data_IF_704620865812
#
_entry.id   IF_704620865812
#
_cell.length_a   1.000
_cell.length_b   1.000
_cell.length_c   1.000
_cell.angle_alpha   90.00
_cell.angle_beta   90.00
_cell.angle_gamma   90.00
#
_symmetry.space_group_name_H-M   'P 1'
#
loop_
_entity.id
_entity.type
_entity.pdbx_description
1 polymer ?
#
# COMPACT_ATOMS: atom_id res chain seq x y z
N UNK A 1 20.00 25.29 59.00
CA UNK A 1 18.65 24.43 58.05
C UNK A 1 18.90 23.44 56.96
N UNK A 2 17.84 22.30 56.87
CA UNK A 2 18.48 21.64 55.51
C UNK A 2 17.12 22.37 54.95
N UNK A 3 17.72 22.24 53.60
CA UNK A 3 16.80 22.29 52.47
C UNK A 3 17.67 21.00 51.46
N UNK A 4 16.41 20.14 51.20
CA UNK A 4 16.76 18.78 50.85
C UNK A 4 16.82 19.11 49.37
N UNK A 5 17.49 19.06 48.12
CA UNK A 5 17.64 19.17 46.90
C UNK A 5 16.82 17.36 46.17
N UNK A 6 15.63 17.26 45.94
CA UNK A 6 15.02 16.57 45.61
C UNK A 6 15.05 16.69 43.71
N UNK A 7 16.00 15.22 43.77
CA UNK A 7 15.97 15.13 42.43
C UNK A 7 14.68 14.52 41.77
N UNK A 8 14.48 15.04 40.70
CA UNK A 8 13.40 14.56 39.50
C UNK A 8 14.27 13.80 38.55
N UNK A 9 14.08 12.70 39.02
CA UNK A 9 13.63 11.64 37.70
C UNK A 9 13.05 11.31 36.74
N UNK A 10 13.14 12.84 35.81
CA UNK A 10 12.09 12.27 34.39
C UNK A 10 12.84 11.16 33.37
N UNK A 11 12.20 9.91 34.07
CA UNK A 11 12.35 8.68 33.16
C UNK A 11 11.85 9.05 31.56
N UNK A 12 12.53 9.74 30.78
CA UNK A 12 12.06 9.90 29.15
C UNK A 12 12.58 8.10 28.32
N UNK A 13 10.85 7.54 28.45
CA UNK A 13 10.89 6.56 27.81
C UNK A 13 11.48 7.19 25.93
N UNK A 14 12.45 6.95 25.92
CA UNK A 14 13.13 7.12 24.51
C UNK A 14 12.48 5.12 24.20
N UNK A 15 11.70 5.43 23.31
CA UNK A 15 10.73 4.31 21.94
C UNK A 15 12.41 4.47 21.37
N UNK A 16 13.13 3.16 20.66
CA UNK A 16 13.67 3.48 19.51
C UNK A 16 13.46 4.12 18.61
N UNK A 17 13.96 5.62 18.01
CA UNK A 17 13.29 6.06 17.03
C UNK A 17 13.67 4.93 16.10
N UNK A 18 12.98 3.92 15.21
CA UNK A 18 12.84 3.55 14.09
C UNK A 18 13.00 4.18 12.74
N UNK A 19 13.77 4.25 11.88
CA UNK A 19 13.92 4.77 10.68
C UNK A 19 12.76 4.46 9.82
N UNK A 20 11.74 5.61 9.59
CA UNK A 20 10.75 5.61 8.73
C UNK A 20 10.89 5.05 6.98
N UNK A 21 12.17 4.87 7.16
CA UNK A 21 12.68 4.89 5.43
C UNK A 21 12.52 3.29 5.33
N UNK A 22 12.50 2.08 6.85
CA UNK A 22 12.74 0.83 7.39
C UNK A 22 11.53 -0.09 7.42
N UNK A 23 10.22 1.01 7.01
CA UNK A 23 8.93 -0.02 7.44
C UNK A 23 8.41 -0.48 5.98
N UNK A 24 7.90 -0.93 5.41
CA UNK A 24 7.35 -1.60 4.36
C UNK A 24 5.34 -0.79 5.44
N UNK A 25 4.87 -0.19 4.98
CA UNK A 25 3.48 0.11 5.27
C UNK A 25 2.82 -0.02 3.89
N UNK A 26 1.32 -0.99 4.52
CA UNK A 26 0.41 -1.33 3.16
C UNK A 26 -0.59 -1.02 4.30
N UNK A 27 -1.95 -0.83 3.24
CA UNK A 27 -3.01 0.21 4.03
C UNK A 27 -3.97 0.00 2.75
N UNK A 28 -4.93 -0.08 3.30
CA UNK A 28 -6.38 -0.27 2.87
C UNK A 28 -6.73 1.46 2.41
N UNK A 29 -6.19 1.81 1.18
CA UNK A 29 -6.77 3.36 0.99
C UNK A 29 -8.58 3.54 0.59
N UNK A 30 -8.78 2.37 0.44
CA UNK A 30 -10.83 2.40 -0.54
C UNK A 30 -10.38 1.10 -0.94
N UNK A 31 -12.09 0.57 -0.04
CA UNK A 31 -12.70 1.77 0.81
C UNK A 31 -12.41 1.88 1.87
N UNK A 32 -12.95 3.24 2.89
CA UNK A 32 -12.50 3.72 4.39
C UNK A 32 -14.48 3.20 4.76
N UNK A 33 -14.28 3.11 6.25
CA UNK A 33 -15.25 3.13 7.33
C UNK A 33 -16.11 4.24 7.30
N UNK A 34 -16.70 4.41 5.73
CA UNK A 34 -17.89 5.45 5.51
C UNK A 34 -18.81 4.86 4.88
N UNK A 35 -19.35 5.99 4.34
CA UNK A 35 -21.06 5.88 3.14
C UNK A 35 -20.68 6.37 2.11
N UNK A 36 -20.47 5.70 0.69
CA UNK A 36 -20.38 6.23 -0.67
C UNK A 36 -21.70 5.93 -1.14
N UNK A 37 -21.95 7.02 -2.46
CA UNK A 37 -22.62 6.92 -3.18
C UNK A 37 -23.00 5.25 -4.04
N UNK A 38 -23.68 4.49 -4.09
CA UNK A 38 -23.73 2.99 -4.85
C UNK A 38 -22.81 3.35 -6.65
N UNK A 39 -21.91 2.76 -6.40
CA UNK A 39 -20.87 2.82 -7.77
C UNK A 39 -20.78 1.42 -8.72
N UNK A 40 -21.39 1.73 -9.91
CA UNK A 40 -20.44 -0.06 -10.69
C UNK A 40 -19.04 -0.02 -11.26
N UNK A 41 -18.43 1.04 -11.05
CA UNK A 41 -16.92 1.16 -11.04
C UNK A 41 -15.96 1.79 -9.94
N UNK A 42 -16.59 0.84 -8.25
CA UNK A 42 -15.66 1.24 -7.37
C UNK A 42 -14.67 1.17 -7.02
N UNK A 43 -13.59 2.02 -6.75
CA UNK A 43 -12.03 1.18 -6.55
C UNK A 43 -11.83 0.63 -5.44
N UNK A 44 -11.21 -0.61 -5.45
CA UNK A 44 -10.80 -0.88 -3.97
C UNK A 44 -9.06 -0.96 -4.04
N UNK A 45 -8.24 -0.31 -3.42
CA UNK A 45 -7.04 0.21 -3.66
C UNK A 45 -6.42 0.00 -2.28
N UNK A 46 -5.07 -0.98 -2.48
CA UNK A 46 -4.16 -0.46 -1.44
C UNK A 46 -2.47 0.13 -2.04
N UNK A 47 -2.11 0.81 -0.71
CA UNK A 47 -0.97 1.57 -1.29
C UNK A 47 0.13 0.84 -0.30
N UNK A 48 1.67 0.57 -0.87
CA UNK A 48 2.48 -0.12 -0.37
C UNK A 48 3.47 1.17 -0.88
N UNK A 49 3.43 1.59 0.90
CA UNK A 49 4.64 2.76 0.81
C UNK A 49 5.97 2.17 1.47
N UNK A 50 7.01 2.81 0.98
CA UNK A 50 8.56 2.65 0.78
C UNK A 50 8.51 0.83 -0.02
N UNK A 51 7.73 1.31 -1.41
CA UNK A 51 7.97 0.01 -2.19
C UNK A 51 8.77 -0.95 -2.26
N UNK A 52 10.14 0.01 -2.64
CA UNK A 52 11.23 -0.60 -2.63
C UNK A 52 11.53 -2.15 -1.67
N UNK A 53 11.03 -1.72 -0.99
CA UNK A 53 11.24 -3.18 0.37
C UNK A 53 10.59 -3.67 0.44
N UNK A 54 9.50 -4.14 -0.86
CA UNK A 54 8.46 -5.38 -0.80
C UNK A 54 9.10 -6.40 -1.57
N UNK A 55 9.99 -5.37 -2.69
CA UNK A 55 11.05 -7.20 -3.30
C UNK A 55 11.96 -8.04 -2.56
N UNK A 56 11.93 -7.47 -1.05
CA UNK A 56 12.86 -8.42 -0.31
C UNK A 56 11.62 -9.40 0.23
N UNK A 57 10.22 -9.33 0.34
CA UNK A 57 9.47 -9.89 1.03
C UNK A 57 8.31 -10.43 -0.09
N UNK A 58 8.46 -10.45 -1.04
CA UNK A 58 7.32 -11.32 -2.07
C UNK A 58 5.67 -10.97 -1.37
N UNK A 59 5.48 -9.88 -1.44
CA UNK A 59 4.54 -9.55 -0.69
C UNK A 59 3.13 -10.75 -1.71
N UNK A 60 1.70 -11.00 -0.87
CA UNK A 60 0.71 -11.60 -1.49
C UNK A 60 -0.85 -10.82 -0.97
N UNK A 61 -1.80 -9.97 -1.82
CA UNK A 61 -3.23 -9.72 -1.40
C UNK A 61 -3.74 -10.30 -1.75
N UNK A 62 -4.79 -11.14 -1.01
CA UNK A 62 -5.87 -11.64 -1.67
C UNK A 62 -7.07 -11.00 -0.71
N UNK A 63 -8.42 -10.87 -1.14
CA UNK A 63 -9.13 -9.63 -0.19
C UNK A 63 -10.81 -10.61 -0.77
N UNK A 64 -11.91 -10.28 -0.03
CA UNK A 64 -13.25 -10.83 -0.34
C UNK A 64 -13.76 -9.60 -0.72
N UNK A 65 -14.67 -9.19 -1.19
CA UNK A 65 -16.19 -8.36 -1.00
C UNK A 65 -17.34 -8.88 -0.76
N UNK A 66 -17.80 -8.51 0.73
CA UNK A 66 -18.66 -9.41 1.47
C UNK A 66 -19.52 -8.13 1.15
N UNK A 67 -21.24 -8.95 0.85
CA UNK A 67 -22.61 -8.43 0.82
C UNK A 67 -22.67 -8.78 2.42
N UNK A 68 -22.86 -7.89 3.42
CA UNK A 68 -23.35 -8.39 4.54
C UNK A 68 -25.04 -8.73 4.74
N UNK A 69 -25.75 -8.42 4.30
CA UNK A 69 -26.99 -8.91 3.91
C UNK A 69 -27.16 -10.36 3.05
N UNK A 70 -26.78 -10.18 2.17
CA UNK A 70 -27.05 -11.63 1.50
C UNK A 70 -26.04 -12.68 1.77
N UNK A 71 -24.69 -12.22 2.73
CA UNK A 71 -24.13 -13.17 3.08
C UNK A 71 -23.11 -14.09 1.93
N UNK A 72 -23.44 -13.08 0.70
CA UNK A 72 -22.19 -13.77 -0.54
C UNK A 72 -20.79 -12.63 -0.53
N UNK A 73 -19.94 -13.36 -1.42
CA UNK A 73 -19.05 -13.27 -1.26
C UNK A 73 -18.08 -12.72 -2.68
N UNK A 74 -17.36 -12.02 -3.25
CA UNK A 74 -16.53 -12.04 -4.66
C UNK A 74 -14.84 -12.57 -3.60
N UNK A 75 -14.05 -13.00 -4.52
CA UNK A 75 -12.64 -13.26 -3.60
C UNK A 75 -11.44 -12.95 -4.86
N UNK A 76 -10.69 -12.09 -4.67
CA UNK A 76 -9.83 -11.16 -5.32
C UNK A 76 -8.69 -11.53 -5.08
N UNK A 77 -7.37 -11.22 -5.56
CA UNK A 77 -6.57 -10.96 -5.52
C UNK A 77 -5.64 -9.92 -6.74
N UNK A 78 -4.17 -10.04 -5.93
CA UNK A 78 -3.81 -8.97 -7.16
C UNK A 78 -2.41 -9.65 -7.32
N UNK A 79 -1.91 -9.40 -8.57
CA UNK A 79 -0.82 -10.22 -9.21
C UNK A 79 0.06 -9.30 -8.77
N UNK A 80 1.44 -9.44 -7.67
CA UNK A 80 1.86 -9.03 -7.45
C UNK A 80 3.86 -9.38 -7.79
N UNK A 81 3.76 -10.44 -8.57
CA UNK A 81 4.75 -10.94 -8.36
C UNK A 81 5.66 -10.27 -9.60
N UNK A 82 4.85 -9.63 -10.49
CA UNK A 82 5.69 -8.74 -11.60
C UNK A 82 5.91 -7.08 -11.25
N UNK A 83 5.66 -7.21 -10.49
CA UNK A 83 5.60 -5.40 -9.98
C UNK A 83 7.11 -4.95 -9.99
N UNK A 84 7.01 -3.88 -10.52
CA UNK A 84 8.72 -2.83 -10.41
C UNK A 84 8.48 -1.74 -9.20
N UNK A 85 9.06 -2.64 -8.04
CA UNK A 85 8.88 -2.42 -6.26
C UNK A 85 9.64 -1.22 -6.19
N UNK A 86 10.72 -0.91 -7.52
CA UNK A 86 11.85 0.35 -7.52
C UNK A 86 11.13 1.46 -8.02
N UNK A 87 10.12 1.36 -8.64
CA UNK A 87 9.84 2.21 -9.53
C UNK A 87 9.40 3.87 -9.22
N UNK A 88 8.42 3.47 -8.05
CA UNK A 88 7.92 4.69 -7.10
C UNK A 88 8.03 4.60 -5.42
N UNK A 89 7.93 5.01 -4.96
CA UNK A 89 8.05 5.60 -3.12
C UNK A 89 6.85 4.58 -2.69
N UNK A 90 5.45 5.32 -3.25
CA UNK A 90 4.25 4.29 -3.09
C UNK A 90 3.59 3.80 -4.26
N UNK A 91 3.85 1.97 -4.17
CA UNK A 91 3.09 1.40 -4.98
C UNK A 91 1.01 1.04 -5.04
N UNK A 92 0.37 1.50 -5.41
CA UNK A 92 -0.70 1.25 -5.84
C UNK A 92 -1.33 -0.17 -6.04
N UNK A 93 -2.02 -0.85 -5.27
CA UNK A 93 -2.59 -2.35 -6.25
C UNK A 93 -3.94 -1.56 -5.69
N UNK A 94 -4.78 -2.07 -7.32
CA UNK A 94 -6.08 -1.53 -7.36
C UNK A 94 -6.85 -1.97 -8.37
N UNK A 95 -7.99 -2.26 -8.80
CA UNK A 95 -9.16 -3.25 -8.80
C UNK A 95 -10.35 -2.28 -8.68
N UNK A 96 -11.08 -2.13 -9.63
CA UNK A 96 -12.53 -1.60 -10.22
C UNK A 96 -13.59 -2.45 -9.86
N UNK A 97 -14.35 -2.49 -9.12
CA UNK A 97 -15.52 -3.31 -9.06
C UNK A 97 -17.11 -3.24 -8.99
N UNK A 98 -18.29 -3.46 -9.45
CA UNK A 98 -19.35 -3.42 -9.69
C UNK A 98 -20.09 -3.94 -8.50
N UNK A 99 -19.22 -4.73 -8.02
CA UNK A 99 -20.00 -5.32 -6.35
C UNK A 99 -20.97 -4.18 -5.77
N UNK A 100 -20.44 -3.15 -5.54
CA UNK A 100 -20.96 -2.39 -4.72
C UNK A 100 -21.81 -1.07 -5.25
N UNK A 101 -23.08 -2.10 -6.37
CA UNK A 101 -23.41 -0.83 -7.35
C UNK A 101 -24.49 -0.54 -6.81
N UNK A 102 -25.26 -1.53 -5.63
CA UNK A 102 -26.84 -1.10 -4.65
C UNK A 102 -26.07 -0.55 -3.59
N UNK A 103 -27.19 -0.03 -2.93
CA UNK A 103 -27.66 0.24 -1.84
C UNK A 103 -27.17 -1.33 -0.86
N UNK A 104 -26.76 -0.58 0.34
CA UNK A 104 -26.02 -2.10 1.05
C UNK A 104 -24.94 -1.61 2.11
N UNK A 105 -24.82 -2.96 3.18
CA UNK A 105 -23.66 -2.71 3.89
C UNK A 105 -22.46 -4.10 3.64
N UNK A 106 -21.44 -3.43 3.54
CA UNK A 106 -20.29 -4.53 2.65
C UNK A 106 -19.17 -4.29 3.93
N UNK A 107 -18.69 -5.47 3.49
CA UNK A 107 -17.42 -5.80 4.20
C UNK A 107 -16.18 -5.86 3.41
N UNK A 108 -15.05 -5.55 3.23
CA UNK A 108 -13.82 -5.53 2.36
C UNK A 108 -13.27 -6.36 3.90
N UNK A 109 -12.49 -7.76 3.41
CA UNK A 109 -11.73 -8.46 4.35
C UNK A 109 -10.71 -8.93 3.49
N UNK A 110 -9.60 -7.79 3.92
CA UNK A 110 -8.30 -8.70 3.20
C UNK A 110 -6.94 -9.52 3.82
N UNK A 111 -5.92 -10.10 3.57
CA UNK A 111 -4.94 -10.95 3.75
C UNK A 111 -4.11 -10.28 3.24
N UNK A 112 -2.67 -9.81 3.68
CA UNK A 112 -1.59 -9.40 3.14
C UNK A 112 -0.99 -10.74 3.58
N UNK A 113 0.20 -11.56 2.70
CA UNK A 113 0.89 -12.06 2.54
C UNK A 113 2.21 -11.69 2.59
N UNK A 114 3.36 -11.80 2.89
CA UNK A 114 4.85 -11.79 3.03
C UNK A 114 5.36 -13.14 3.17
N UNK A 115 6.85 -12.94 2.68
CA UNK A 115 7.85 -14.05 2.79
C UNK A 115 9.09 -12.88 3.58
N UNK A 116 9.66 -13.85 5.06
CA UNK A 116 10.95 -13.56 5.43
C UNK A 116 12.01 -14.34 5.57
N UNK A 117 13.09 -14.01 6.26
CA UNK A 117 14.33 -14.48 6.07
C UNK A 117 14.19 -15.56 7.46
N UNK A 118 14.25 -16.96 7.63
CA UNK A 118 15.12 -17.62 8.72
C UNK A 118 16.06 -17.15 8.63
N UNK A 119 16.22 -16.93 10.26
CA UNK A 119 17.27 -16.82 10.49
C UNK A 119 18.00 -17.92 11.02
N UNK A 120 18.07 -18.39 11.50
CA UNK A 120 18.36 -20.06 11.97
C UNK A 120 18.83 -20.60 10.90
N UNK A 121 17.99 -20.67 9.66
CA UNK A 121 18.20 -21.81 8.47
C UNK A 121 20.02 -21.51 7.72
N UNK A 122 20.41 -22.62 7.45
CA UNK A 122 21.30 -22.54 6.83
C UNK A 122 21.22 -21.74 5.53
N UNK A 123 22.84 -21.70 4.74
CA UNK A 123 22.64 -20.21 3.83
C UNK A 123 22.40 -21.02 3.01
N UNK A 124 22.16 -22.47 2.83
CA UNK A 124 21.16 -23.10 1.15
C UNK A 124 20.28 -23.55 2.05
N UNK A 125 19.41 -23.38 2.68
CA UNK A 125 18.13 -23.66 3.15
C UNK A 125 16.72 -23.69 2.50
N UNK A 126 16.23 -23.76 2.67
CA UNK A 126 14.36 -23.59 2.19
C UNK A 126 14.23 -22.29 3.13
N UNK A 127 15.05 -21.26 3.55
CA UNK A 127 15.48 -20.24 4.59
C UNK A 127 14.16 -18.89 4.85
N UNK A 128 13.23 -19.71 3.98
CA UNK A 128 12.41 -18.04 4.35
C UNK A 128 11.12 -18.67 4.70
N UNK A 129 9.84 -17.67 5.63
CA UNK A 129 9.39 -18.01 6.51
C UNK A 129 7.99 -17.24 6.35
N UNK A 130 6.82 -17.62 5.49
CA UNK A 130 5.57 -17.22 4.95
C UNK A 130 4.95 -17.00 5.92
N UNK A 131 4.34 -15.25 6.21
CA UNK A 131 3.62 -14.44 7.43
C UNK A 131 2.72 -13.75 6.68
N UNK A 132 1.50 -14.10 7.52
CA UNK A 132 0.58 -13.56 6.97
C UNK A 132 -0.35 -12.21 7.99
N UNK A 133 -1.17 -11.36 7.67
CA UNK A 133 -2.21 -10.23 8.69
C UNK A 133 -3.00 -10.10 7.47
N UNK A 134 -4.34 -10.45 8.60
CA UNK A 134 -5.81 -10.53 8.26
C UNK A 134 -6.56 -9.33 8.66
N UNK A 135 -7.21 -8.05 8.24
CA UNK A 135 -7.84 -7.23 8.25
C UNK A 135 -9.12 -7.07 7.34
N UNK A 136 -10.11 -6.44 8.70
CA UNK A 136 -11.37 -5.87 7.56
C UNK A 136 -11.77 -4.81 7.70
N UNK A 137 -12.13 -4.40 6.78
CA UNK A 137 -13.28 -2.95 6.41
C UNK A 137 -14.34 -3.07 6.54
N UNK A 138 -15.67 -2.47 7.12
CA UNK A 138 -17.15 -2.27 7.06
C UNK A 138 -17.69 -0.86 6.11
N UNK A 139 -18.09 -0.59 5.36
CA UNK A 139 -18.93 0.63 4.96
C UNK A 139 -19.75 0.40 4.15
N UNK A 140 -20.85 1.28 3.89
CA UNK A 140 -21.80 1.34 3.37
C UNK A 140 -21.74 1.98 2.76
N UNK A 141 -22.83 2.01 1.61
CA UNK A 141 -23.90 2.35 0.21
C UNK A 141 -25.26 3.18 0.42
N UNK A 142 -25.30 3.96 -0.09
CA UNK A 142 -26.62 4.49 0.31
C UNK A 142 -26.56 5.61 -1.37
N UNK A 143 -27.88 5.69 -1.67
CA UNK A 143 -27.97 6.99 -2.80
C UNK A 143 -28.46 8.24 -2.61
N UNK A 144 -28.37 8.70 -1.08
CA UNK A 144 -28.17 10.10 -0.62
C UNK A 144 -26.72 10.10 0.08
N UNK A 145 -25.81 9.30 -0.23
CA UNK A 145 -24.66 9.56 0.15
C UNK A 145 -23.37 10.49 -1.30
N UNK A 146 -22.59 11.00 -0.93
CA UNK A 146 -21.43 11.26 -1.96
C UNK A 146 -21.19 10.23 -2.86
N UNK A 147 -20.93 10.64 -4.22
CA UNK A 147 -20.33 9.97 -5.18
C UNK A 147 -18.30 9.37 -4.47
N UNK A 148 -17.77 8.51 -4.77
CA UNK A 148 -16.57 8.79 -4.18
C UNK A 148 -15.08 9.52 -5.00
N UNK A 149 -15.10 10.90 -4.56
CA UNK A 149 -14.13 11.62 -5.42
C UNK A 149 -12.34 11.06 -4.66
N UNK A 150 -11.52 10.29 -5.35
CA UNK A 150 -10.00 9.24 -4.58
C UNK A 150 -9.69 10.54 -4.92
N UNK A 151 -9.41 11.77 -5.49
CA UNK A 151 -8.46 12.88 -5.30
C UNK A 151 -8.89 13.88 -3.86
N UNK A 152 -10.09 13.70 -3.43
CA UNK A 152 -10.61 14.91 -2.92
C UNK A 152 -10.72 13.86 -1.15
N UNK A 153 -11.01 12.78 -1.50
CA UNK A 153 -10.96 11.75 -0.39
C UNK A 153 -9.64 11.78 0.25
N UNK A 154 -8.63 11.26 -0.53
CA UNK A 154 -7.24 11.39 -0.10
C UNK A 154 -6.58 12.74 0.55
N UNK A 155 -6.80 13.67 0.09
CA UNK A 155 -6.44 15.19 0.61
C UNK A 155 -6.57 15.11 1.90
N UNK A 156 -7.98 14.66 2.44
CA UNK A 156 -7.76 14.94 3.91
C UNK A 156 -7.20 14.16 4.57
N UNK A 157 -6.74 14.84 5.85
CA UNK A 157 -5.49 14.23 6.36
C UNK A 157 -6.18 13.75 7.58
N UNK A 158 -7.04 13.07 8.25
CA UNK A 158 -7.71 12.54 9.08
C UNK A 158 -8.17 11.11 8.82
N UNK A 159 -8.07 10.11 9.07
CA UNK A 159 -8.51 8.50 8.97
C UNK A 159 -7.90 7.84 9.99
N UNK A 160 -8.80 7.97 11.10
CA UNK A 160 -8.77 7.21 12.08
C UNK A 160 -9.03 6.00 12.12
N UNK A 161 -8.63 5.08 12.36
CA UNK A 161 -9.15 3.48 12.68
C UNK A 161 -9.20 2.82 11.11
N UNK A 162 -8.91 3.54 10.40
CA UNK A 162 -8.58 2.74 9.25
C UNK A 162 -7.05 1.36 9.13
N UNK A 163 -7.51 0.05 9.09
CA UNK A 163 -6.57 -1.29 9.01
C UNK A 163 -5.38 -0.78 7.65
N UNK A 164 -4.39 -1.00 8.55
CA UNK A 164 -2.84 -1.05 7.87
C UNK A 164 -1.81 -1.80 8.40
N UNK A 165 -1.18 -2.39 8.12
CA UNK A 165 -0.18 -3.66 7.66
C UNK A 165 1.08 -3.08 7.83
N UNK A 166 1.92 -2.53 9.27
CA UNK A 166 3.28 -1.74 8.85
C UNK A 166 4.73 -3.37 8.75
N UNK A 167 5.64 -3.49 8.41
CA UNK A 167 6.74 -4.46 8.77
C UNK A 167 7.94 -3.65 8.96
N UNK A 168 8.79 -3.77 9.77
CA UNK A 168 9.53 -3.45 10.11
C UNK A 168 10.68 -4.35 9.38
N UNK A 169 11.15 -3.96 8.83
CA UNK A 169 12.56 -4.29 7.27
C UNK A 169 13.82 -3.79 7.99
N UNK A 170 14.53 -4.93 8.37
CA UNK A 170 16.11 -4.85 8.76
C UNK A 170 16.58 -4.64 7.32
N UNK A 171 17.63 -3.76 7.95
CA UNK A 171 19.06 -4.36 7.07
C UNK A 171 19.60 -5.00 6.41
N UNK A 172 19.30 -6.07 7.04
CA UNK A 172 19.81 -8.01 6.51
C UNK A 172 18.95 -8.26 5.57
N UNK A 173 19.61 -8.80 5.08
CA UNK A 173 18.92 -9.78 3.37
C UNK A 173 19.86 -11.04 3.59
N UNK A 174 19.04 -12.12 3.03
CA UNK A 174 19.79 -13.27 3.08
C UNK A 174 19.38 -13.62 1.29
N UNK A 175 20.39 -14.42 0.95
CA UNK A 175 19.91 -15.23 -0.74
C UNK A 175 19.61 -15.77 -0.38
N UNK A 176 18.11 -16.11 -1.44
CA UNK A 176 17.14 -16.99 -1.79
C UNK A 176 17.43 -17.83 -2.82
N UNK A 177 16.91 -19.11 -2.98
CA UNK A 177 16.54 -19.70 -4.33
C UNK A 177 15.97 -19.62 -5.26
N UNK A 178 16.08 -19.01 -6.50
CA UNK A 178 15.19 -18.33 -7.49
C UNK A 178 13.83 -19.20 -7.45
N UNK A 179 13.58 -20.42 -7.19
CA UNK A 179 12.79 -21.86 -7.19
C UNK A 179 11.51 -21.68 -5.91
N UNK A 180 12.51 -20.53 -5.14
CA UNK A 180 11.06 -19.87 -3.99
C UNK A 180 10.65 -18.66 -4.25
N UNK A 181 11.00 -18.22 -5.30
CA UNK A 181 10.58 -16.47 -5.05
C UNK A 181 10.50 -16.01 -6.59
N UNK A 182 8.83 -16.28 -6.71
CA UNK A 182 7.85 -15.95 -7.34
C UNK A 182 8.48 -14.48 -7.91
N UNK A 183 8.46 -13.63 -9.42
CA UNK A 183 9.03 -12.67 -9.54
C UNK A 183 9.86 -12.21 -10.60
N UNK A 184 10.57 -13.18 -10.75
CA UNK A 184 11.69 -12.77 -11.86
C UNK A 184 12.63 -11.55 -11.61
N UNK A 185 12.83 -11.08 -12.72
CA UNK A 185 13.56 -9.69 -12.76
C UNK A 185 13.88 -8.58 -11.40
N UNK A 186 12.18 -8.54 -10.88
CA UNK A 186 12.29 -7.51 -10.32
C UNK A 186 12.01 -8.09 -8.87
N UNK A 187 12.85 -9.29 -9.06
CA UNK A 187 12.56 -9.75 -7.29
C UNK A 187 14.65 -9.51 -7.30
N UNK A 188 14.73 -8.94 -5.96
CA UNK A 188 16.56 -9.09 -5.96
C UNK A 188 17.26 -10.52 -5.76
N UNK A 189 16.72 -11.48 -5.68
CA UNK A 189 16.77 -13.02 -4.95
C UNK A 189 17.30 -13.28 -3.76
N UNK A 190 16.45 -12.48 -2.82
CA UNK A 190 16.55 -12.02 -1.45
C UNK A 190 15.81 -11.75 -0.24
N UNK A 191 15.91 -12.75 0.34
CA UNK A 191 14.71 -12.25 1.88
C UNK A 191 14.82 -10.93 2.63
N UNK A 192 14.18 -10.49 3.27
CA UNK A 192 14.22 -9.57 4.22
C UNK A 192 14.36 -10.64 5.52
N UNK A 193 15.22 -10.15 6.41
CA UNK A 193 15.00 -10.34 8.07
C UNK A 193 13.93 -9.34 8.78
N UNK A 194 13.29 -9.50 9.07
CA UNK A 194 11.63 -8.36 9.75
C UNK A 194 12.26 -8.51 11.39
N UNK A 195 11.97 -7.23 12.04
CA UNK A 195 12.08 -7.04 13.57
C UNK A 195 10.63 -8.06 14.02
N UNK A 196 11.21 -8.45 14.96
CA UNK A 196 9.74 -9.28 16.03
C UNK A 196 8.83 -8.30 16.38
N UNK A 197 9.15 -7.36 16.67
CA UNK A 197 8.45 -6.31 18.00
C UNK A 197 8.95 -5.00 18.06
N UNK A 198 8.53 -4.20 18.34
CA UNK A 198 7.38 -3.60 17.72
C UNK A 198 6.93 -3.13 16.41
N UNK A 199 5.54 -3.83 16.11
CA UNK A 199 5.32 -3.57 14.89
C UNK A 199 5.05 -1.96 14.82
N UNK A 200 5.64 -1.26 13.95
CA UNK A 200 5.49 0.50 13.73
C UNK A 200 3.88 0.27 13.49
N UNK A 201 3.70 1.81 14.13
CA UNK A 201 2.06 2.08 14.03
C UNK A 201 1.80 2.30 12.57
N UNK A 202 1.01 2.21 11.84
CA UNK A 202 0.04 3.02 10.54
C UNK A 202 -0.22 4.03 10.58
N UNK A 203 0.03 4.84 9.55
CA UNK A 203 -0.35 5.85 8.97
C UNK A 203 -1.24 5.83 7.60
N UNK A 204 -2.43 5.33 7.66
CA UNK A 204 -3.06 5.32 6.72
C UNK A 204 -3.53 6.19 5.52
N UNK A 205 -3.65 7.52 5.84
CA UNK A 205 -3.93 8.88 5.26
C UNK A 205 -2.99 9.68 4.95
N UNK A 206 -1.55 9.47 4.99
CA UNK A 206 -0.23 9.52 4.95
C UNK A 206 -0.65 9.41 2.88
N UNK A 207 -1.41 8.82 2.90
CA UNK A 207 -1.40 7.99 1.55
C UNK A 207 -2.26 9.07 0.63
N UNK A 208 -1.92 9.77 -0.44
CA UNK A 208 -2.42 10.79 -1.12
C UNK A 208 -2.60 10.06 -2.58
N UNK A 209 -3.62 10.16 -3.08
CA UNK A 209 -4.12 9.77 -4.93
C UNK A 209 -4.00 11.04 -5.28
N UNK A 210 -2.78 11.61 -6.43
CA UNK A 210 -3.02 12.85 -6.94
C UNK A 210 -3.66 12.46 -8.41
N UNK A 211 -4.25 13.52 -9.13
CA UNK A 211 -4.95 13.06 -10.29
C UNK A 211 -4.19 12.40 -11.35
N UNK A 212 -2.61 12.32 -11.10
CA UNK A 212 -1.56 11.88 -12.29
C UNK A 212 -1.51 10.55 -11.44
N UNK A 213 -2.02 10.09 -10.61
CA UNK A 213 -1.93 8.98 -10.02
C UNK A 213 -3.54 7.95 -10.55
N UNK A 214 -4.47 8.80 -10.47
CA UNK A 214 -5.45 8.73 -10.62
C UNK A 214 -5.98 8.17 -11.78
N UNK A 215 -5.76 9.15 -12.85
CA UNK A 215 -5.69 9.00 -14.33
C UNK A 215 -4.98 7.78 -14.51
N UNK A 216 -3.51 7.55 -14.07
CA UNK A 216 -2.88 6.39 -14.50
C UNK A 216 -3.34 4.97 -14.13
N UNK A 217 -4.06 4.91 -13.01
CA UNK A 217 -4.87 3.58 -12.35
C UNK A 217 -5.99 3.68 -13.41
N UNK A 218 -6.59 4.63 -13.78
CA UNK A 218 -7.88 4.01 -14.73
C UNK A 218 -7.51 3.95 -16.14
N UNK A 219 -6.13 4.96 -16.52
CA UNK A 219 -5.44 4.02 -18.23
C UNK A 219 -5.29 3.16 -18.25
N UNK A 220 -4.34 2.12 -17.00
CA UNK A 220 -4.03 0.72 -17.17
C UNK A 220 -5.16 0.12 -17.22
N UNK A 221 -6.07 0.14 -15.78
CA UNK A 221 -7.57 -0.52 -16.31
C UNK A 221 -8.33 -0.70 -17.22
N UNK A 222 -8.35 0.32 -18.10
CA UNK A 222 -8.85 0.46 -19.37
C UNK A 222 -7.50 -0.60 -20.48
N UNK A 223 -6.41 -0.18 -20.63
CA UNK A 223 -5.68 -0.82 -21.01
C UNK A 223 -5.89 -2.63 -21.19
N UNK A 224 -5.95 -2.84 -19.56
CA UNK A 224 -6.07 -4.15 -19.08
C UNK A 224 -7.43 -5.02 -19.89
N UNK A 225 -8.54 -3.72 -19.88
CA UNK A 225 -9.49 -4.25 -20.26
C UNK A 225 -9.56 -4.77 -21.72
N UNK A 226 -8.74 -3.29 -22.35
CA UNK A 226 -9.11 -3.59 -24.00
C UNK A 226 -8.00 -5.22 -24.54
N UNK A 227 -7.16 -5.31 -23.03
CA UNK A 227 -6.21 -6.81 -24.07
C UNK A 227 -6.97 -7.61 -23.86
N UNK A 228 -7.90 -8.27 -22.54
CA UNK A 228 -8.62 -9.40 -22.24
C UNK A 228 -9.95 -9.25 -23.02
N UNK A 229 -10.61 -8.41 -24.10
CA UNK A 229 -11.68 -8.36 -24.29
C UNK A 229 -11.33 -8.77 -25.97
N UNK A 230 -11.61 -10.04 -26.61
CA UNK A 230 -11.31 -10.27 -28.10
C UNK A 230 -12.09 -9.31 -28.96
N UNK A 231 -13.13 -9.21 -28.63
CA UNK A 231 -13.78 -8.24 -29.45
C UNK A 231 -13.84 -6.76 -28.91
N UNK A 232 -12.75 -6.42 -29.79
CA UNK A 232 -12.11 -4.96 -29.39
C UNK A 232 -13.11 -4.05 -29.47
N UNK A 233 -13.63 -3.24 -28.28
CA UNK A 233 -14.71 -2.34 -28.56
C UNK A 233 -13.73 -0.90 -29.85
N UNK A 234 -14.41 -0.38 -30.70
CA UNK A 234 -13.72 0.69 -31.19
C UNK A 234 -12.85 1.83 -30.76
N UNK A 235 -13.40 1.84 -29.56
CA UNK A 235 -12.59 2.85 -28.27
C UNK A 235 -10.82 2.17 -27.99
N UNK A 236 -10.50 0.93 -28.10
CA UNK A 236 -9.79 0.30 -28.17
C UNK A 236 -8.51 0.54 -28.78
N UNK A 237 -8.74 1.15 -29.68
CA UNK A 237 -8.64 0.99 -31.42
C UNK A 237 -7.03 1.82 -31.40
N UNK A 238 -7.22 3.26 -30.94
CA UNK A 238 -6.30 4.55 -30.81
C UNK A 238 -5.08 4.10 -29.62
N UNK A 239 -4.75 2.71 -29.33
CA UNK A 239 -3.58 2.42 -28.34
C UNK A 239 -2.56 1.39 -28.53
N UNK A 240 -2.76 1.07 -29.62
CA UNK A 240 -1.36 -0.27 -30.09
C UNK A 240 0.26 1.01 -30.37
N UNK A 241 0.23 1.61 -29.49
CA UNK A 241 2.22 1.47 -29.48
C UNK A 241 1.97 3.02 -28.11
N UNK A 242 1.90 2.07 -27.22
CA UNK A 242 3.04 2.27 -25.97
C UNK A 242 2.50 1.73 -24.35
N UNK A 243 2.40 0.26 -24.41
CA UNK A 243 2.85 -0.92 -24.10
C UNK A 243 4.19 -0.94 -22.89
N UNK A 244 4.84 -0.03 -22.41
CA UNK A 244 5.82 -0.06 -21.19
C UNK A 244 4.92 0.15 -20.12
N UNK A 245 5.10 -0.39 -18.32
CA UNK A 245 4.29 -0.23 -17.80
C UNK A 245 4.90 1.11 -17.41
N UNK A 246 4.27 2.17 -17.05
CA UNK A 246 4.65 3.58 -17.01
C UNK A 246 4.02 3.29 -15.53
N UNK A 247 4.85 3.39 -14.89
CA UNK A 247 5.55 3.69 -13.09
C UNK A 247 5.10 4.94 -12.87
N UNK A 248 4.09 5.23 -12.24
CA UNK A 248 3.12 6.75 -12.04
C UNK A 248 4.58 7.29 -11.32
N UNK A 249 4.70 8.71 -11.53
CA UNK A 249 5.59 9.53 -11.07
C UNK A 249 4.83 10.32 -9.77
N UNK A 250 4.32 9.73 -8.29
CA UNK A 250 4.19 10.43 -7.11
C UNK A 250 5.39 11.72 -6.83
N UNK A 251 5.30 13.06 -7.53
CA UNK A 251 6.31 14.13 -7.32
C UNK A 251 6.30 14.61 -5.75
N UNK A 252 7.19 13.89 -4.87
CA UNK A 252 7.03 14.21 -3.63
C UNK A 252 7.85 15.95 -4.06
N UNK A 253 6.98 16.88 -3.23
CA UNK A 253 7.89 18.11 -3.39
C UNK A 253 8.71 18.56 -2.12
N UNK A 254 10.15 18.68 -2.46
CA UNK A 254 11.32 18.88 -2.13
C UNK A 254 10.81 20.52 -2.07
N UNK A 255 10.43 21.22 -0.83
CA UNK A 255 10.87 22.70 -0.84
C UNK A 255 12.51 22.91 -0.18
N UNK A 256 12.97 23.59 -1.34
CA UNK A 256 14.65 23.62 -0.88
C UNK A 256 14.54 24.85 -0.63
N UNK A 257 14.70 25.18 0.71
CA UNK A 257 15.24 26.50 1.06
C UNK A 257 16.52 26.61 0.99
N UNK A 258 16.21 27.44 -0.28
CA UNK A 258 17.42 28.47 -0.27
C UNK A 258 17.68 29.53 0.16
N UNK A 259 18.35 30.05 1.24
CA UNK A 259 18.74 31.76 1.89
C UNK A 259 19.66 31.95 1.27
N UNK A 260 18.76 33.44 0.94
CA UNK A 260 19.80 34.82 -0.11
C UNK A 260 20.90 35.08 0.58
N UNK A 261 22.10 35.00 -0.09
CA UNK A 261 22.80 36.14 0.21
C UNK A 261 22.68 37.60 0.49
N UNK A 262 22.86 37.98 1.49
CA UNK A 262 22.63 39.87 1.69
C UNK A 262 24.38 40.29 1.99
N UNK A 263 24.47 41.22 0.87
CA UNK A 263 25.35 42.22 0.92
C UNK A 263 25.64 42.91 2.10
N UNK A 264 27.01 42.46 2.63
CA UNK A 264 27.27 44.14 3.13
C UNK A 264 28.33 44.74 2.10
N UNK A 265 28.17 46.05 1.79
CA UNK A 265 28.66 47.11 1.62
C UNK A 265 28.66 48.28 2.73
N UNK A 266 29.25 48.10 3.08
CA UNK A 266 29.81 49.61 4.13
C UNK A 266 31.32 49.41 4.64
#
# INVERSE_FOLDING_TARGET
MHISTTTWMLAACLGTVINASDVLEVNLVFPRNETYAPNDTFPVVFAFKNSELARHLNPSISYSLWNEVDNSADILWHELSWVNWTAQETYFAYRYSGTFSTEGRWRVLWTLGWNRCNVESPEYGNGVISTSNTSSTVFTTSNSAPKLDPVAATANKTCTGQPGVAINVTDKTKSVSSALWEGGKYTNHTCAVVAASPTPSTNPCRTQIDETALASMEASSWASYCDSNFNEPAECSDKKSSAQPLAVAGLSCLLGLTGALGFFLV
#
